data_IF_536491596518
#
_entry.id   IF_536491596518
#
_cell.length_a   1.000
_cell.length_b   1.000
_cell.length_c   1.000
_cell.angle_alpha   90.00
_cell.angle_beta   90.00
_cell.angle_gamma   90.00
#
_symmetry.space_group_name_H-M   'P 1'
#
loop_
_entity.id
_entity.type
_entity.pdbx_description
1 polymer ?
#
# COMPACT_ATOMS: atom_id res chain seq x y z
N UNK A 1 18.71 -6.83 74.19
CA UNK A 1 17.30 -6.87 73.17
C UNK A 1 17.59 -5.68 71.63
N UNK A 2 18.07 -4.92 71.78
CA UNK A 2 18.24 -3.73 70.86
C UNK A 2 19.28 -4.45 69.94
N UNK A 3 20.48 -5.17 70.33
CA UNK A 3 21.26 -5.57 68.82
C UNK A 3 20.71 -6.82 67.69
N UNK A 4 19.80 -7.46 68.11
CA UNK A 4 19.40 -8.28 67.11
C UNK A 4 18.58 -7.80 66.14
N UNK A 5 18.01 -6.56 66.21
CA UNK A 5 17.25 -5.66 65.30
C UNK A 5 17.83 -4.86 64.25
N UNK A 6 19.14 -4.69 64.38
CA UNK A 6 20.06 -4.10 63.64
C UNK A 6 20.67 -4.94 62.77
N UNK A 7 20.64 -6.48 62.87
CA UNK A 7 21.52 -7.07 62.32
C UNK A 7 20.54 -7.73 60.75
N UNK A 8 19.43 -7.97 61.48
CA UNK A 8 18.20 -8.31 60.15
C UNK A 8 17.52 -7.06 59.83
N UNK A 9 17.62 -6.16 59.78
CA UNK A 9 17.22 -4.59 59.47
C UNK A 9 18.90 -4.42 58.08
N UNK A 10 19.82 -4.64 57.83
CA UNK A 10 20.62 -4.65 57.42
C UNK A 10 20.61 -5.87 56.30
N UNK A 11 20.26 -7.12 56.73
CA UNK A 11 19.95 -8.02 55.44
C UNK A 11 19.12 -7.83 54.84
N UNK A 12 17.99 -7.42 55.54
CA UNK A 12 16.31 -7.16 54.63
C UNK A 12 17.02 -5.41 53.44
N UNK A 13 17.81 -4.35 53.92
CA UNK A 13 18.25 -3.60 52.89
C UNK A 13 19.20 -4.29 52.26
N UNK A 14 20.26 -5.29 52.47
CA UNK A 14 21.04 -5.64 51.25
C UNK A 14 20.52 -6.61 49.71
N UNK A 15 19.10 -7.72 50.40
CA UNK A 15 18.57 -7.91 49.57
C UNK A 15 17.50 -7.49 49.00
N UNK A 16 17.15 -6.23 49.23
CA UNK A 16 16.15 -5.13 48.65
C UNK A 16 17.24 -4.20 47.54
N UNK A 17 18.31 -3.86 47.80
CA UNK A 17 19.32 -3.47 46.49
C UNK A 17 19.45 -4.37 45.61
N UNK A 18 19.92 -5.77 45.84
CA UNK A 18 20.18 -6.73 45.00
C UNK A 18 18.62 -6.63 43.71
N UNK A 19 17.73 -6.72 44.03
CA UNK A 19 16.43 -6.81 43.44
C UNK A 19 16.12 -5.83 42.75
N UNK A 20 16.72 -4.39 42.69
CA UNK A 20 16.25 -3.68 41.90
C UNK A 20 17.77 -3.52 40.79
N UNK A 21 18.50 -4.10 40.98
CA UNK A 21 19.19 -4.28 39.24
C UNK A 21 19.25 -5.29 38.61
N UNK A 22 18.56 -5.69 39.00
CA UNK A 22 18.17 -7.10 38.03
C UNK A 22 16.49 -6.30 36.75
N UNK A 23 16.63 -4.89 36.42
CA UNK A 23 15.05 -4.98 35.90
C UNK A 23 16.55 -3.91 34.56
N UNK A 24 17.34 -5.19 33.59
CA UNK A 24 17.82 -4.66 32.64
C UNK A 24 16.90 -3.91 31.21
N UNK A 25 17.34 -2.97 31.05
CA UNK A 25 16.39 -2.26 30.39
C UNK A 25 16.66 -3.12 28.86
N UNK A 26 15.92 -3.85 28.40
CA UNK A 26 15.76 -4.38 27.05
C UNK A 26 16.18 -3.53 26.36
N UNK A 27 17.33 -3.56 25.51
CA UNK A 27 17.86 -1.91 24.42
C UNK A 27 17.31 -2.48 23.10
N UNK A 28 16.03 -2.27 22.99
CA UNK A 28 15.88 -2.38 21.11
C UNK A 28 16.41 -1.28 20.43
N UNK A 29 16.99 -2.08 19.04
CA UNK A 29 17.05 -1.29 18.34
C UNK A 29 16.42 -1.01 17.08
N UNK A 30 16.35 -0.26 16.36
CA UNK A 30 15.52 -0.55 15.06
C UNK A 30 16.22 -0.52 13.60
N UNK A 31 15.63 -1.60 13.41
CA UNK A 31 16.74 -2.54 11.72
C UNK A 31 16.01 -1.90 10.84
N UNK A 32 16.49 -1.19 10.15
CA UNK A 32 15.81 -1.69 8.44
C UNK A 32 16.03 -2.92 7.66
N UNK A 33 14.90 -3.17 7.35
CA UNK A 33 14.71 -4.37 6.64
C UNK A 33 14.91 -3.79 5.49
N UNK A 34 15.58 -4.45 4.11
CA UNK A 34 15.53 -4.04 2.69
C UNK A 34 13.91 -4.13 2.13
N UNK A 35 14.04 -3.58 1.17
CA UNK A 35 12.64 -3.88 0.14
C UNK A 35 12.39 -5.47 -0.37
N UNK A 36 11.46 -6.19 -0.40
CA UNK A 36 11.11 -7.56 -0.45
C UNK A 36 10.96 -7.75 -2.41
N UNK A 37 11.29 -6.19 -3.22
CA UNK A 37 11.37 -6.51 -4.35
C UNK A 37 12.46 -5.53 -4.54
N UNK A 38 13.15 -5.66 -5.03
CA UNK A 38 14.61 -4.49 -5.26
C UNK A 38 14.74 -4.85 -7.29
N UNK A 39 14.47 -3.32 -7.73
CA UNK A 39 14.53 -3.18 -8.91
C UNK A 39 15.89 -2.39 -9.57
N UNK A 40 16.84 -2.22 -8.43
CA UNK A 40 18.35 -1.78 -9.30
C UNK A 40 18.81 -2.48 -9.84
N UNK A 41 18.28 -4.34 -10.62
CA UNK A 41 18.89 -4.49 -11.60
C UNK A 41 18.47 -4.55 -12.86
N UNK A 42 17.65 -3.67 -12.67
CA UNK A 42 16.80 -3.52 -14.01
C UNK A 42 17.17 -2.20 -14.61
N UNK A 43 17.83 -0.99 -13.51
CA UNK A 43 18.24 0.43 -14.11
C UNK A 43 17.03 0.86 -14.78
N UNK A 44 16.46 0.82 -15.75
CA UNK A 44 15.37 0.87 -16.75
C UNK A 44 14.16 0.02 -16.58
N UNK A 45 13.32 0.48 -15.96
CA UNK A 45 12.01 -0.59 -16.18
C UNK A 45 10.63 0.36 -16.47
N UNK A 46 10.18 -0.59 -17.95
CA UNK A 46 9.01 -0.21 -18.29
C UNK A 46 7.83 -0.11 -17.82
N UNK A 47 6.97 0.91 -18.07
CA UNK A 47 5.42 0.90 -17.38
C UNK A 47 4.11 1.35 -18.41
N UNK A 48 3.54 0.42 -18.58
CA UNK A 48 2.51 0.65 -19.07
C UNK A 48 1.76 1.31 -18.25
N UNK A 49 0.78 1.90 -18.94
CA UNK A 49 -0.20 2.91 -18.40
C UNK A 49 -1.60 1.68 -17.93
N UNK A 50 -1.91 2.45 -16.26
CA UNK A 50 -3.05 1.47 -15.85
C UNK A 50 -4.23 1.85 -16.63
N UNK A 51 -4.85 0.62 -16.82
CA UNK A 51 -6.43 0.47 -17.42
C UNK A 51 -7.79 0.48 -16.80
N UNK A 52 -8.43 1.19 -16.63
CA UNK A 52 -9.59 1.09 -15.88
C UNK A 52 -10.73 0.89 -16.99
N UNK A 53 -12.28 0.61 -15.80
CA UNK A 53 -13.84 1.25 -16.69
C UNK A 53 -14.23 2.52 -15.98
N UNK A 54 -12.98 3.61 -16.04
CA UNK A 54 -13.21 4.92 -15.56
C UNK A 54 -12.91 5.73 -16.84
N UNK A 55 -12.73 7.04 -16.24
CA UNK A 55 -12.30 8.00 -17.33
C UNK A 55 -10.89 8.16 -17.11
N UNK A 56 -10.36 7.91 -18.94
CA UNK A 56 -8.60 7.98 -18.63
C UNK A 56 -8.13 8.69 -18.23
N UNK A 57 -8.56 9.91 -17.71
CA UNK A 57 -7.36 10.91 -16.86
C UNK A 57 -7.30 10.02 -15.45
N UNK A 58 -7.90 9.06 -15.25
CA UNK A 58 -7.69 8.71 -13.55
C UNK A 58 -6.53 7.35 -14.18
N UNK A 59 -6.28 6.70 -15.46
CA UNK A 59 -5.33 6.00 -15.93
C UNK A 59 -4.14 6.68 -15.34
N UNK A 60 -4.20 7.95 -16.07
CA UNK A 60 -2.75 8.55 -15.75
C UNK A 60 -2.58 8.67 -14.12
N UNK A 61 -3.29 9.28 -13.78
CA UNK A 61 -3.15 9.56 -12.02
C UNK A 61 -2.67 8.26 -11.49
N UNK A 62 -3.31 7.22 -11.70
CA UNK A 62 -3.00 5.93 -11.32
C UNK A 62 -1.93 5.20 -11.58
N UNK A 63 -1.53 5.23 -12.38
CA UNK A 63 0.05 5.34 -13.46
C UNK A 63 0.94 5.89 -12.53
N UNK A 64 0.93 7.51 -12.60
CA UNK A 64 2.10 8.24 -11.56
C UNK A 64 2.13 8.47 -10.37
N UNK A 65 1.14 8.14 -9.66
CA UNK A 65 0.54 7.79 -8.68
C UNK A 65 1.61 6.30 -7.91
N UNK A 66 1.30 5.21 -8.91
CA UNK A 66 2.12 4.17 -8.39
C UNK A 66 3.57 4.25 -8.62
N UNK A 67 3.73 4.78 -9.91
CA UNK A 67 5.45 5.21 -9.85
C UNK A 67 5.94 5.85 -9.04
N UNK A 68 5.54 6.90 -8.77
CA UNK A 68 6.21 8.09 -7.97
C UNK A 68 6.39 7.27 -6.54
N UNK A 69 5.51 6.37 -5.72
CA UNK A 69 6.01 5.83 -4.49
C UNK A 69 6.76 4.73 -4.70
N UNK A 70 7.22 4.03 -6.46
CA UNK A 70 8.48 3.29 -6.11
C UNK A 70 9.75 4.13 -6.42
N UNK A 71 9.50 5.27 -6.99
CA UNK A 71 10.51 6.00 -7.14
C UNK A 71 11.37 6.55 -5.97
N UNK A 72 10.39 7.38 -4.94
CA UNK A 72 10.56 7.39 -4.08
C UNK A 72 11.32 6.50 -2.70
N UNK A 73 10.84 5.23 -2.57
CA UNK A 73 11.57 3.93 -2.26
C UNK A 73 12.90 3.47 -2.89
N UNK A 74 13.04 4.05 -4.25
CA UNK A 74 14.05 3.18 -4.89
C UNK A 74 14.43 4.67 -5.90
N UNK A 75 15.12 5.18 -5.69
CA UNK A 75 15.13 6.88 -6.45
C UNK A 75 16.51 6.43 -7.37
N UNK A 76 17.01 5.77 -7.99
CA UNK A 76 17.65 4.77 -8.29
C UNK A 76 17.15 4.13 -9.98
N UNK A 77 15.93 3.93 -9.85
CA UNK A 77 15.17 3.13 -11.07
C UNK A 77 14.51 4.25 -11.63
N UNK A 78 15.03 3.81 -13.06
CA UNK A 78 14.29 5.15 -14.03
C UNK A 78 13.11 4.30 -14.58
N UNK A 79 12.23 5.17 -14.79
CA UNK A 79 10.80 4.48 -15.64
C UNK A 79 10.69 5.25 -16.71
N UNK A 80 10.42 4.52 -17.72
CA UNK A 80 9.80 4.76 -19.35
C UNK A 80 8.32 4.13 -19.15
N UNK A 81 7.94 5.40 -19.41
CA UNK A 81 6.53 5.57 -19.95
C UNK A 81 5.91 5.03 -21.32
N UNK A 82 5.54 3.88 -21.07
CA UNK A 82 5.14 3.16 -22.91
C UNK A 82 3.87 4.07 -23.22
N UNK A 83 3.06 4.28 -22.44
CA UNK A 83 1.15 4.71 -22.78
C UNK A 83 0.34 4.06 -22.44
N UNK A 84 -0.33 3.65 -23.06
CA UNK A 84 -1.67 3.01 -22.91
C UNK A 84 -1.53 2.06 -23.87
N UNK A 85 -1.85 0.75 -23.04
CA UNK A 85 -1.79 -0.93 -23.38
C UNK A 85 -2.41 -0.59 -25.54
N UNK A 86 -3.55 -0.28 -25.52
CA UNK A 86 -3.87 -0.58 -27.13
C UNK A 86 -2.69 0.20 -27.69
N UNK A 87 -2.61 1.48 -27.91
CA UNK A 87 -1.67 1.94 -28.17
C UNK A 87 -0.12 1.39 -28.49
N UNK A 88 0.08 0.81 -27.28
CA UNK A 88 1.21 -0.49 -27.01
C UNK A 88 1.39 -1.53 -28.34
N UNK A 89 0.60 -2.25 -28.24
CA UNK A 89 0.24 -2.89 -28.57
C UNK A 89 0.72 -3.08 -30.29
N UNK A 90 -0.58 -2.09 -31.00
CA UNK A 90 -0.11 -1.15 -32.12
C UNK A 90 1.07 -1.44 -32.66
N UNK A 91 1.82 0.07 -31.87
CA UNK A 91 3.19 0.31 -32.45
C UNK A 91 4.15 -0.75 -32.27
N UNK A 92 3.46 -2.46 -31.72
CA UNK A 92 4.70 -3.43 -31.84
C UNK A 92 4.14 -4.17 -32.73
N UNK A 93 2.79 -4.00 -33.36
CA UNK A 93 1.86 -5.13 -34.43
C UNK A 93 1.73 -6.50 -33.77
N UNK A 94 1.01 -5.87 -32.56
CA UNK A 94 0.79 -7.16 -31.81
C UNK A 94 -1.02 -6.83 -31.59
N UNK A 95 -1.58 -7.80 -30.83
CA UNK A 95 -3.00 -7.83 -30.50
C UNK A 95 -3.50 -7.57 -29.09
N UNK A 96 -1.70 -8.13 -28.44
CA UNK A 96 -2.05 -8.26 -26.72
C UNK A 96 -0.80 -7.91 -26.26
N UNK A 97 -1.06 -7.45 -24.86
CA UNK A 97 0.56 -7.59 -24.07
C UNK A 97 0.67 -9.54 -23.69
N UNK A 98 0.97 -10.15 -24.72
CA UNK A 98 1.31 -11.30 -24.62
C UNK A 98 3.22 -11.82 -24.29
N UNK A 99 3.81 -12.97 -24.06
CA UNK A 99 5.15 -13.22 -24.32
C UNK A 99 5.70 -12.54 -25.44
N UNK A 100 5.16 -12.52 -26.44
CA UNK A 100 6.18 -12.36 -27.66
C UNK A 100 5.68 -10.17 -27.73
N UNK A 101 4.52 -9.85 -27.36
CA UNK A 101 4.93 -8.97 -26.94
C UNK A 101 5.85 -8.05 -26.59
N UNK A 102 6.25 -8.64 -24.67
CA UNK A 102 7.03 -8.54 -23.91
C UNK A 102 8.75 -8.29 -24.57
N UNK A 103 9.02 -9.70 -25.19
CA UNK A 103 9.71 -9.46 -25.98
C UNK A 103 9.83 -8.46 -27.21
N UNK A 104 9.40 -7.98 -27.59
CA UNK A 104 9.12 -7.12 -28.41
C UNK A 104 9.12 -5.23 -27.94
N UNK A 105 8.86 -5.34 -26.49
CA UNK A 105 9.24 -4.36 -25.84
C UNK A 105 10.42 -4.24 -25.61
N UNK A 106 11.21 -5.02 -24.98
CA UNK A 106 12.52 -5.47 -24.58
C UNK A 106 13.12 -4.86 -26.13
N UNK A 107 12.93 -5.64 -26.92
CA UNK A 107 14.09 -5.36 -28.61
C UNK A 107 14.09 -3.86 -28.90
N UNK A 108 12.73 -3.03 -28.91
CA UNK A 108 12.43 -1.95 -28.73
C UNK A 108 12.83 -0.79 -28.39
N UNK A 109 12.32 -0.72 -26.78
CA UNK A 109 12.81 -0.29 -26.08
C UNK A 109 13.72 -0.17 -25.05
N UNK A 110 14.65 -1.11 -25.35
CA UNK A 110 15.33 -1.73 -24.09
C UNK A 110 15.66 -2.02 -22.92
N UNK A 111 14.33 -2.38 -22.55
CA UNK A 111 13.83 -2.34 -21.09
C UNK A 111 13.83 -3.62 -20.30
N UNK A 112 14.41 -4.50 -19.31
CA UNK A 112 14.68 -5.83 -19.07
C UNK A 112 13.16 -6.40 -18.42
N UNK A 113 11.92 -5.29 -18.33
CA UNK A 113 11.31 -5.44 -17.00
C UNK A 113 10.29 -4.80 -17.15
N UNK A 114 8.84 -5.10 -17.58
CA UNK A 114 7.41 -4.39 -17.40
C UNK A 114 6.52 -4.08 -16.28
N UNK A 115 6.31 -3.22 -15.66
CA UNK A 115 4.91 -3.01 -14.86
C UNK A 115 3.75 -2.79 -15.68
N UNK A 116 2.83 -3.88 -15.70
CA UNK A 116 1.38 -3.39 -15.91
C UNK A 116 0.07 -3.48 -14.82
N UNK A 117 -0.73 -2.76 -15.14
CA UNK A 117 -2.10 -2.41 -14.34
C UNK A 117 -3.37 -2.02 -14.03
N UNK A 118 -3.96 -2.47 -13.57
CA UNK A 118 -5.26 -2.30 -13.58
C UNK A 118 -6.38 -1.75 -12.88
N UNK A 119 -7.11 -0.58 -12.40
CA UNK A 119 -7.99 -0.76 -11.41
C UNK A 119 -9.32 -0.84 -11.91
N UNK A 120 -10.70 -0.82 -11.05
CA UNK A 120 -11.71 -0.53 -11.14
C UNK A 120 -12.27 -0.16 -10.30
N UNK A 121 -13.83 0.55 -10.60
CA UNK A 121 -14.56 1.43 -9.39
C UNK A 121 -15.61 0.65 -9.81
N UNK A 122 -16.24 0.63 -8.68
CA UNK A 122 -17.38 0.12 -8.86
C UNK A 122 -18.93 1.38 -8.53
N UNK A 123 -19.57 0.83 -9.18
CA UNK A 123 -20.94 1.94 -8.90
C UNK A 123 -21.49 2.23 -7.30
N UNK A 124 -21.80 3.28 -7.24
CA UNK A 124 -22.03 3.53 -5.66
C UNK A 124 -22.90 2.89 -4.99
N UNK A 125 -22.74 2.32 -3.94
CA UNK A 125 -23.51 1.22 -3.23
C UNK A 125 -24.48 1.91 -2.28
N UNK A 126 -25.39 1.69 -2.24
CA UNK A 126 -26.17 2.57 -1.23
C UNK A 126 -26.07 1.09 0.02
N UNK A 127 -25.81 1.98 1.58
CA UNK A 127 -25.96 0.75 2.46
C UNK A 127 -26.81 1.52 3.87
N UNK A 128 -27.78 1.15 3.68
CA UNK A 128 -28.48 1.08 5.22
C UNK A 128 -28.83 0.74 6.18
N UNK A 129 -28.87 0.99 7.44
CA UNK A 129 -28.70 0.57 8.64
C UNK A 129 -29.94 0.98 9.36
N UNK A 130 -30.63 0.44 10.43
CA UNK A 130 -31.64 0.58 11.16
C UNK A 130 -31.00 0.17 12.61
N UNK A 131 -31.22 0.84 13.82
CA UNK A 131 -31.18 0.52 15.15
C UNK A 131 -32.43 -0.46 15.33
N UNK A 132 -32.12 -1.55 16.11
CA UNK A 132 -32.76 -2.58 16.59
C UNK A 132 -34.16 -2.30 17.30
N UNK A 133 -33.82 -0.89 18.15
CA UNK A 133 -35.41 -0.28 18.57
C UNK A 133 -35.79 0.94 17.61
N UNK A 134 -35.20 0.92 16.49
CA UNK A 134 -35.84 2.05 16.01
C UNK A 134 -35.49 3.64 15.94
N UNK A 135 -34.95 3.68 16.98
CA UNK A 135 -34.12 4.93 17.83
C UNK A 135 -33.44 5.78 16.58
N UNK A 136 -32.75 5.01 15.81
CA UNK A 136 -31.64 5.75 14.33
C UNK A 136 -31.89 5.29 13.18
N UNK A 137 -31.90 5.92 12.40
CA UNK A 137 -31.35 5.54 10.88
C UNK A 137 -30.12 6.01 10.68
N UNK A 138 -29.40 5.25 9.88
CA UNK A 138 -28.30 5.58 9.05
C UNK A 138 -28.26 4.96 7.55
N UNK A 139 -28.46 5.81 6.48
CA UNK A 139 -27.79 5.54 5.48
C UNK A 139 -26.44 6.08 4.48
N UNK A 140 -26.02 5.32 4.32
CA UNK A 140 -24.89 5.80 3.49
C UNK A 140 -24.50 5.36 1.94
N UNK A 141 -23.81 6.06 1.29
CA UNK A 141 -22.94 5.41 0.03
C UNK A 141 -22.06 4.85 0.13
N UNK A 142 -21.20 3.98 -0.23
CA UNK A 142 -20.23 3.73 -0.30
C UNK A 142 -19.26 3.16 -2.29
N UNK A 143 -17.96 3.69 -2.35
CA UNK A 143 -17.50 3.23 -3.55
C UNK A 143 -16.41 2.23 -3.38
N UNK A 144 -16.52 1.02 -4.19
CA UNK A 144 -15.20 0.55 -3.80
C UNK A 144 -14.37 0.24 -4.92
N UNK A 145 -13.08 -0.27 -4.33
CA UNK A 145 -12.17 0.35 -5.78
C UNK A 145 -11.00 -0.62 -5.62
N UNK A 146 -10.65 -1.24 -6.42
CA UNK A 146 -9.84 -2.47 -6.65
C UNK A 146 -8.78 -2.34 -7.39
N UNK A 147 -7.58 -2.47 -6.98
CA UNK A 147 -5.85 -1.96 -7.70
C UNK A 147 -5.59 -3.32 -8.15
N UNK A 148 -4.91 -3.99 -9.33
CA UNK A 148 -3.67 -4.58 -9.19
C UNK A 148 -3.01 -4.59 -10.30
N UNK A 149 -1.75 -4.92 -10.13
CA UNK A 149 -0.35 -4.74 -10.77
C UNK A 149 0.20 -5.71 -10.92
N UNK A 150 1.59 -5.93 -12.27
CA UNK A 150 1.99 -7.59 -12.39
C UNK A 150 4.10 -6.56 -13.08
N UNK A 151 4.65 -7.21 -12.51
CA UNK A 151 5.47 -7.30 -12.74
C UNK A 151 6.21 -8.29 -13.88
N UNK A 152 6.60 -8.11 -15.00
CA UNK A 152 7.19 -9.09 -16.29
C UNK A 152 8.60 -9.23 -15.90
N UNK A 153 9.18 -9.75 -16.55
CA UNK A 153 10.90 -10.30 -17.14
C UNK A 153 10.02 -10.11 -18.69
N UNK A 154 10.79 -8.95 -19.34
CA UNK A 154 10.77 -9.02 -20.98
C UNK A 154 11.11 -9.98 -22.00
N UNK A 155 12.52 -10.55 -21.49
CA UNK A 155 13.04 -11.94 -21.79
C UNK A 155 12.44 -13.42 -22.23
N UNK A 156 11.55 -13.10 -21.19
CA UNK A 156 10.93 -14.70 -20.48
C UNK A 156 9.44 -14.80 -20.76
N UNK A 157 9.34 -13.44 -20.87
CA UNK A 157 7.15 -12.77 -19.88
C UNK A 157 7.20 -13.76 -19.52
N UNK A 158 7.77 -13.58 -17.65
CA UNK A 158 7.40 -14.17 -16.89
C UNK A 158 6.74 -13.52 -15.85
N UNK A 159 6.10 -13.47 -15.18
CA UNK A 159 5.80 -12.56 -13.61
C UNK A 159 6.39 -12.67 -12.90
N UNK A 160 7.23 -11.79 -12.54
CA UNK A 160 8.35 -12.09 -11.69
C UNK A 160 7.60 -11.43 -10.06
N UNK A 161 6.35 -10.36 -10.06
CA UNK A 161 5.64 -10.10 -8.89
C UNK A 161 3.99 -9.74 -9.51
N UNK A 162 3.51 -10.14 -8.68
CA UNK A 162 2.18 -9.02 -8.73
C UNK A 162 1.49 -9.08 -7.06
N UNK A 163 0.42 -8.16 -7.07
CA UNK A 163 0.21 -8.05 -6.04
C UNK A 163 -1.42 -7.20 -6.35
N UNK A 164 -2.28 -6.99 -4.97
CA UNK A 164 -3.57 -6.48 -5.49
C UNK A 164 -4.11 -5.99 -4.47
N UNK A 165 -5.06 -4.59 -4.31
CA UNK A 165 -5.39 -4.38 -2.80
C UNK A 165 -6.58 -3.47 -3.45
N UNK A 166 -7.53 -3.52 -2.25
CA UNK A 166 -9.07 -3.10 -2.60
C UNK A 166 -9.30 -2.10 -1.16
N UNK A 167 -9.97 -1.01 -1.53
CA UNK A 167 -10.56 -0.08 -0.45
C UNK A 167 -12.10 0.17 -0.90
N UNK A 168 -12.59 1.04 0.58
CA UNK A 168 -13.87 1.00 0.52
C UNK A 168 -14.14 1.98 1.11
N UNK A 169 -14.65 2.96 0.37
CA UNK A 169 -14.58 4.67 1.03
C UNK A 169 -16.35 4.79 1.05
N UNK A 170 -16.83 5.74 2.06
CA UNK A 170 -18.14 6.25 2.27
C UNK A 170 -17.62 7.52 1.61
N UNK A 171 -18.26 7.97 0.50
CA UNK A 171 -18.90 8.90 0.03
C UNK A 171 -20.28 9.51 0.08
N UNK A 172 -20.97 9.25 0.80
CA UNK A 172 -22.41 9.75 1.30
C UNK A 172 -23.02 9.64 2.38
N UNK A 173 -23.39 9.40 3.20
CA UNK A 173 -24.55 9.50 4.49
C UNK A 173 -25.44 10.41 5.17
N UNK A 174 -26.37 9.93 5.72
CA UNK A 174 -27.39 10.64 6.37
C UNK A 174 -27.20 9.81 7.96
N UNK A 175 -27.36 10.47 8.88
CA UNK A 175 -28.00 9.97 9.82
C UNK A 175 -29.18 10.69 10.51
N UNK A 176 -30.03 9.89 11.31
CA UNK A 176 -31.48 10.35 12.01
C UNK A 176 -31.50 10.21 13.25
N UNK A 177 -31.56 10.76 14.27
CA UNK A 177 -31.88 10.63 15.37
C UNK A 177 -33.09 11.21 15.84
N UNK A 178 -33.88 10.55 17.18
CA UNK A 178 -34.73 11.70 17.66
C UNK A 178 -34.80 12.94 17.11
N UNK A 179 -33.63 13.74 17.45
CA UNK A 179 -33.91 14.98 17.49
C UNK A 179 -32.53 15.93 16.46
N UNK A 180 -32.12 15.16 15.78
CA UNK A 180 -31.36 15.53 14.64
C UNK A 180 -31.24 15.01 13.54
N UNK A 181 -31.26 15.56 12.17
CA UNK A 181 -30.63 14.95 10.72
C UNK A 181 -29.26 15.52 10.50
N UNK A 182 -28.52 14.74 10.09
CA UNK A 182 -26.95 14.99 9.43
C UNK A 182 -26.86 14.47 7.97
N UNK A 183 -26.49 15.43 6.87
CA UNK A 183 -25.86 14.73 5.93
C UNK A 183 -24.77 14.81 5.21
N UNK A 184 -24.15 14.08 4.67
CA UNK A 184 -23.07 14.64 4.39
C UNK A 184 -22.73 13.67 2.85
N UNK A 185 -22.16 14.52 2.32
CA UNK A 185 -21.80 14.23 0.73
C UNK A 185 -20.60 14.58 0.53
N UNK A 186 -19.61 13.79 -0.23
CA UNK A 186 -18.60 13.73 -0.99
C UNK A 186 -18.72 13.11 -2.62
N UNK A 187 -18.26 14.56 -3.29
CA UNK A 187 -18.34 14.27 -4.63
C UNK A 187 -17.53 12.93 -4.54
N UNK A 188 -17.67 11.78 -5.13
CA UNK A 188 -16.82 10.40 -5.60
C UNK A 188 -15.52 10.77 -6.47
N UNK A 189 -15.70 12.22 -7.46
CA UNK A 189 -14.65 12.50 -8.48
C UNK A 189 -13.63 12.82 -8.39
N UNK A 190 -14.58 13.77 -7.23
CA UNK A 190 -13.23 14.82 -6.52
C UNK A 190 -12.41 14.29 -5.07
N UNK A 191 -12.33 13.11 -4.98
CA UNK A 191 -12.16 12.14 -3.72
C UNK A 191 -11.32 11.02 -4.96
N UNK A 192 -11.23 10.55 -5.75
CA UNK A 192 -10.51 9.90 -6.79
C UNK A 192 -9.09 9.52 -6.65
N UNK A 193 -8.57 10.98 -6.75
CA UNK A 193 -6.95 10.91 -6.75
C UNK A 193 -6.66 10.62 -5.23
N UNK A 194 -7.20 10.91 -3.92
CA UNK A 194 -7.02 10.36 -2.82
C UNK A 194 -7.11 9.26 -3.14
N UNK A 195 -8.20 8.14 -3.17
CA UNK A 195 -8.30 6.56 -2.99
C UNK A 195 -7.46 5.93 -3.80
N UNK A 196 -7.36 6.51 -5.05
CA UNK A 196 -6.30 5.56 -5.95
C UNK A 196 -4.59 6.18 -5.28
N UNK A 197 -4.47 6.96 -4.78
CA UNK A 197 -3.17 7.47 -4.18
C UNK A 197 -3.10 6.32 -2.69
N UNK A 198 -3.74 6.36 -2.21
CA UNK A 198 -4.19 5.41 -0.69
C UNK A 198 -3.97 3.30 -1.15
N UNK A 199 -4.56 3.45 -2.74
CA UNK A 199 -4.41 2.22 -3.53
C UNK A 199 -3.23 1.97 -3.84
N UNK A 200 -2.42 2.89 -4.18
CA UNK A 200 -1.37 2.92 -4.67
C UNK A 200 0.17 2.62 -3.92
N UNK A 201 0.44 3.85 -2.82
CA UNK A 201 0.91 3.06 -1.66
C UNK A 201 0.66 2.16 -0.92
N UNK A 202 -0.60 1.25 -1.13
CA UNK A 202 -0.27 -0.08 -0.23
C UNK A 202 -0.20 -0.85 -1.48
N UNK A 203 -0.39 -0.62 -2.35
CA UNK A 203 0.11 -1.65 -3.54
C UNK A 203 1.94 -1.52 -3.89
N UNK A 204 2.34 -0.91 -3.52
CA UNK A 204 3.65 -0.50 -3.79
C UNK A 204 4.83 -1.00 -2.47
N UNK A 205 4.02 -1.65 -1.34
CA UNK A 205 4.44 -1.99 -0.32
C UNK A 205 5.30 -2.83 -0.31
N UNK A 206 5.88 -3.80 -1.37
CA UNK A 206 6.71 -4.79 -1.57
C UNK A 206 8.23 -3.94 -1.75
N UNK A 207 8.21 -2.52 -2.43
CA UNK A 207 8.97 -2.03 -2.96
C UNK A 207 9.99 -1.16 -2.18
N UNK A 208 9.01 -1.08 -0.92
CA UNK A 208 9.69 -0.16 0.39
C UNK A 208 10.39 -0.89 1.35
N UNK A 209 11.88 -0.30 2.04
CA UNK A 209 12.11 -0.59 3.28
C UNK A 209 11.26 -1.02 4.40
N UNK A 210 11.23 -1.85 5.30
CA UNK A 210 10.21 -2.12 6.36
C UNK A 210 11.51 -1.41 7.59
N UNK A 211 10.67 -1.02 9.20
CA UNK A 211 11.34 -0.87 10.21
C UNK A 211 11.08 -2.27 11.37
N UNK A 212 12.20 -3.00 11.97
CA UNK A 212 11.79 -3.59 12.52
C UNK A 212 12.24 -3.30 13.62
N UNK A 213 11.53 -3.35 15.02
CA UNK A 213 12.14 -3.47 16.90
C UNK A 213 12.61 -4.68 17.04
N UNK A 214 14.20 -5.08 17.48
CA UNK A 214 14.84 -5.83 17.57
C UNK A 214 15.61 -5.60 18.89
N UNK A 215 15.90 -6.80 19.94
CA UNK A 215 16.72 -6.17 21.02
C UNK A 215 17.53 -6.16 20.62
N UNK A 216 18.19 -5.50 21.17
CA UNK A 216 19.80 -5.11 20.76
C UNK A 216 20.73 -6.35 20.89
N UNK A 217 21.79 -6.90 20.77
CA UNK A 217 22.83 -7.82 20.74
C UNK A 217 23.63 -7.76 22.04
N UNK A 218 23.86 -8.77 23.03
CA UNK A 218 24.24 -8.38 24.18
C UNK A 218 26.11 -8.34 24.04
#
# INVERSE_FOLDING_TARGET
>A
MVFHHLRTLKIFLGSLLVGLSAFGCAHTVVVQIPPKIDLQPYETVGIVEFASNSQENLNQIATQKFMGFIQNAQPQVRFLELGPEDQLVKKLGRNSLDIEAMKAIEEKYGVSSVFTGNFEISNVQPKVSIANDLSSLRASAVVNISMVSKHWETSSGATIWSNSRQGHWKVAGIRSNANDISFSMNTPEEQYDRYLEELAYALTDNFRPHYEKRDAPK
#
